data_IF_546985884307
#
_entry.id   IF_546985884307
#
_cell.length_a   1.000
_cell.length_b   1.000
_cell.length_c   1.000
_cell.angle_alpha   90.00
_cell.angle_beta   90.00
_cell.angle_gamma   90.00
#
_symmetry.space_group_name_H-M   'P 1'
#
loop_
_entity.id
_entity.type
_entity.pdbx_description
1 polymer ?
#
# COMPACT_ATOMS: atom_id res chain seq x y z
N UNK A 1 -5.08 22.97 -12.97
CA UNK A 1 -4.26 21.84 -11.79
C UNK A 1 -3.35 21.32 -13.01
N UNK A 2 -2.37 20.62 -12.25
CA UNK A 2 -1.05 20.27 -13.08
C UNK A 2 -1.36 18.61 -13.52
N UNK A 3 -2.42 17.98 -13.05
CA UNK A 3 -2.90 16.93 -13.35
C UNK A 3 -2.24 15.74 -12.11
N UNK A 4 -1.45 16.45 -11.57
CA UNK A 4 -0.96 15.52 -10.10
C UNK A 4 -2.48 14.90 -9.56
N UNK A 5 -2.02 13.52 -9.09
CA UNK A 5 -2.97 12.87 -8.52
C UNK A 5 -2.50 12.39 -6.64
N UNK A 6 -1.12 12.19 -6.73
CA UNK A 6 -0.22 11.10 -5.37
C UNK A 6 0.40 12.13 -5.20
N UNK A 7 0.49 12.21 -3.90
CA UNK A 7 1.50 13.14 -2.78
C UNK A 7 2.17 12.20 -2.39
N UNK A 8 3.44 11.98 -2.77
CA UNK A 8 4.69 11.14 -2.11
C UNK A 8 5.27 11.23 -0.95
N UNK A 9 5.40 10.44 -0.03
CA UNK A 9 6.10 10.89 1.50
C UNK A 9 5.87 12.35 2.15
N UNK A 10 4.44 12.60 2.18
CA UNK A 10 4.92 14.04 3.27
C UNK A 10 5.96 13.28 4.59
N UNK A 11 6.05 14.88 4.44
CA UNK A 11 7.36 14.49 6.10
C UNK A 11 6.99 15.28 7.21
N UNK A 12 5.67 15.85 7.00
CA UNK A 12 5.12 16.40 8.52
C UNK A 12 3.44 15.96 8.49
N UNK A 13 3.06 16.48 9.53
CA UNK A 13 1.45 15.82 9.54
C UNK A 13 0.69 17.42 8.65
N UNK A 14 1.27 18.24 8.93
CA UNK A 14 0.70 19.48 7.92
C UNK A 14 0.39 19.40 6.54
N UNK A 15 1.92 18.95 5.71
CA UNK A 15 1.82 18.22 4.48
C UNK A 15 0.82 17.39 4.00
N UNK A 16 0.78 16.40 4.79
CA UNK A 16 0.27 15.26 4.64
C UNK A 16 -1.59 15.69 4.62
N UNK A 17 -2.04 16.68 5.67
CA UNK A 17 -3.33 17.40 6.15
C UNK A 17 -3.71 18.65 4.70
N UNK A 18 -2.20 19.06 4.16
CA UNK A 18 -2.72 20.12 2.91
C UNK A 18 -2.80 19.07 1.77
N UNK A 19 -2.08 17.73 1.32
CA UNK A 19 -2.20 16.98 0.25
C UNK A 19 -3.51 15.94 0.52
N UNK A 20 -4.10 15.68 1.38
CA UNK A 20 -5.42 15.07 1.39
C UNK A 20 -6.69 16.21 1.17
N UNK A 21 -6.32 17.77 1.67
CA UNK A 21 -7.33 18.47 1.25
C UNK A 21 -7.36 18.99 0.09
N UNK A 22 -6.36 18.74 -0.77
CA UNK A 22 -5.95 19.05 -2.11
C UNK A 22 -6.47 17.73 -2.76
N UNK A 23 -7.17 16.71 -2.05
CA UNK A 23 -7.99 15.32 -3.16
C UNK A 23 -6.73 14.61 -3.52
N UNK A 24 -5.37 14.87 -3.09
CA UNK A 24 -4.24 13.62 -3.37
C UNK A 24 -4.26 12.24 -2.84
N UNK A 25 -3.95 11.71 -3.49
CA UNK A 25 -3.81 10.25 -2.79
C UNK A 25 -2.29 10.49 -2.05
N UNK A 26 -2.66 10.16 -1.22
CA UNK A 26 -1.45 9.98 -0.25
C UNK A 26 -0.11 8.47 0.24
N UNK A 27 0.67 8.61 -0.62
CA UNK A 27 1.80 7.32 -0.61
C UNK A 27 2.65 7.49 0.70
N UNK A 28 2.53 6.20 1.20
CA UNK A 28 3.82 6.03 2.18
C UNK A 28 4.55 4.54 2.02
N UNK A 29 5.85 4.79 2.60
CA UNK A 29 6.77 3.69 2.41
C UNK A 29 6.69 2.84 3.33
N UNK A 30 6.69 1.55 2.71
CA UNK A 30 6.65 0.20 2.99
C UNK A 30 7.70 -0.32 4.30
N UNK A 31 9.08 0.35 3.98
CA UNK A 31 9.99 0.25 4.63
C UNK A 31 10.03 0.75 5.91
N UNK A 32 9.78 2.06 6.31
CA UNK A 32 8.83 2.66 7.48
C UNK A 32 8.04 1.78 8.26
N UNK A 33 7.57 0.94 8.00
CA UNK A 33 6.20 0.39 8.86
C UNK A 33 7.31 -0.70 8.86
N UNK A 34 8.05 -1.76 8.54
CA UNK A 34 8.52 -2.75 8.73
C UNK A 34 9.72 -2.30 9.77
N UNK A 35 10.59 -1.41 9.47
CA UNK A 35 11.59 -1.12 10.71
C UNK A 35 11.11 0.16 11.63
N UNK A 36 9.48 -0.29 11.91
CA UNK A 36 8.60 0.60 13.05
C UNK A 36 9.24 2.46 13.18
N UNK A 37 8.99 3.05 12.14
CA UNK A 37 9.63 4.49 12.29
C UNK A 37 10.44 5.27 11.10
N UNK A 38 9.98 6.05 11.18
CA UNK A 38 10.93 7.33 10.21
C UNK A 38 11.93 7.29 10.30
N UNK A 39 13.40 7.13 9.94
CA UNK A 39 14.75 7.06 10.49
C UNK A 39 14.99 8.79 10.49
N UNK A 40 14.15 9.39 10.14
CA UNK A 40 15.01 11.32 9.74
C UNK A 40 13.77 11.95 10.42
N UNK A 41 13.11 11.52 11.32
CA UNK A 41 12.39 12.55 12.49
C UNK A 41 11.24 13.06 11.91
N UNK A 42 10.64 12.18 10.13
CA UNK A 42 9.72 12.90 9.59
C UNK A 42 8.39 11.70 10.58
N UNK A 43 7.16 12.38 9.91
CA UNK A 43 6.16 11.58 10.27
C UNK A 43 5.95 10.20 10.25
N UNK A 44 5.74 9.07 10.90
CA UNK A 44 5.89 7.70 10.72
C UNK A 44 4.65 7.41 9.85
N UNK A 45 5.16 6.55 9.14
CA UNK A 45 3.48 5.99 7.58
C UNK A 45 2.52 5.05 9.02
N UNK A 46 3.03 4.90 9.73
CA UNK A 46 2.05 4.01 10.70
C UNK A 46 0.70 4.89 11.08
N UNK A 47 1.13 6.19 11.33
CA UNK A 47 0.34 7.34 12.28
C UNK A 47 -0.33 7.61 10.91
N UNK A 48 0.21 8.34 9.71
CA UNK A 48 -0.71 8.24 8.73
C UNK A 48 -1.86 7.09 8.30
N UNK A 49 -1.37 6.17 8.66
CA UNK A 49 -2.34 4.93 8.47
C UNK A 49 -3.63 5.32 9.46
N UNK A 50 -2.99 5.08 10.94
CA UNK A 50 -3.99 4.88 11.80
C UNK A 50 -4.96 6.33 11.63
N UNK A 51 -4.61 7.48 11.27
CA UNK A 51 -5.45 8.16 10.94
C UNK A 51 -6.10 8.67 9.58
N UNK A 52 -6.43 7.12 8.84
CA UNK A 52 -6.78 7.28 7.62
C UNK A 52 -6.79 8.04 6.31
N UNK A 53 -5.54 9.03 6.57
CA UNK A 53 -4.57 9.70 5.75
C UNK A 53 -4.20 8.91 4.26
N UNK A 54 -3.22 8.16 4.54
CA UNK A 54 -2.16 7.04 3.82
C UNK A 54 -3.35 6.22 2.80
N UNK A 55 -3.32 6.51 1.74
CA UNK A 55 -3.69 5.81 0.63
C UNK A 55 -3.18 3.97 -0.11
N UNK A 56 -1.86 4.70 0.33
CA UNK A 56 -0.44 4.30 -0.91
C UNK A 56 -0.02 4.00 0.05
N UNK A 57 0.71 2.07 -0.44
CA UNK A 57 1.97 1.64 -0.13
C UNK A 57 2.76 1.48 -0.52
N UNK A 58 3.85 2.02 -0.88
CA UNK A 58 5.08 1.83 -2.24
C UNK A 58 6.41 1.01 -1.27
N UNK A 59 6.82 -0.14 -1.91
CA UNK A 59 8.13 -0.76 -1.72
C UNK A 59 9.17 0.21 -1.22
N UNK A 60 9.27 1.20 -1.75
CA UNK A 60 10.30 2.19 -2.14
C UNK A 60 11.20 1.10 -2.34
N UNK A 61 13.14 1.26 -1.73
CA UNK A 61 14.23 0.67 -1.94
C UNK A 61 14.23 -0.84 -1.31
N UNK A 62 13.50 -1.00 -0.96
CA UNK A 62 13.00 -2.54 -0.03
C UNK A 62 11.85 -3.45 -1.11
N UNK A 63 11.99 -3.84 -1.93
CA UNK A 63 10.95 -4.48 -2.91
C UNK A 63 10.35 -5.68 -1.58
N UNK A 64 10.90 -6.23 -0.85
CA UNK A 64 9.81 -7.19 -0.14
C UNK A 64 9.29 -7.02 1.22
N UNK A 65 9.57 -5.33 1.53
CA UNK A 65 8.65 -4.53 2.50
C UNK A 65 7.48 -4.49 2.28
N UNK A 66 6.87 -4.20 0.88
CA UNK A 66 5.33 -4.01 0.66
C UNK A 66 4.76 -5.10 1.13
N UNK A 67 5.25 -6.50 0.58
CA UNK A 67 4.53 -7.77 1.28
C UNK A 67 4.17 -8.14 2.69
N UNK A 68 5.40 -7.78 3.47
CA UNK A 68 5.69 -7.81 4.58
C UNK A 68 4.60 -6.59 5.60
N UNK A 69 4.88 -5.42 5.15
CA UNK A 69 3.79 -4.74 5.40
C UNK A 69 2.30 -5.18 5.46
N UNK A 70 1.75 -5.29 4.60
CA UNK A 70 0.71 -5.86 4.41
C UNK A 70 0.24 -6.45 4.95
N UNK A 71 0.54 -7.42 5.96
CA UNK A 71 0.63 -8.94 6.41
C UNK A 71 0.83 -8.55 8.17
N UNK A 72 1.77 -7.14 7.91
CA UNK A 72 2.05 -6.61 9.60
C UNK A 72 0.89 -5.89 10.28
N UNK A 73 0.13 -4.48 9.06
CA UNK A 73 -0.53 -3.81 9.22
C UNK A 73 -1.63 -4.57 10.08
N UNK A 74 -2.50 -5.72 10.08
CA UNK A 74 -3.56 -6.28 10.72
C UNK A 74 -3.43 -6.14 12.26
N UNK A 75 -2.01 -6.54 12.51
CA UNK A 75 -1.59 -6.68 13.74
C UNK A 75 -0.72 -5.39 14.18
N UNK A 76 -0.40 -4.06 13.98
CA UNK A 76 -0.12 -3.29 14.42
C UNK A 76 -1.59 -2.39 15.36
N UNK A 77 -2.55 -2.61 15.51
CA UNK A 77 -3.56 -2.26 16.25
C UNK A 77 -4.22 -0.87 15.54
N UNK A 78 -3.68 -0.66 14.49
CA UNK A 78 -4.51 0.82 13.78
C UNK A 78 -5.93 1.06 13.40
N UNK A 79 -6.38 -0.16 13.80
CA UNK A 79 -7.88 -0.86 13.41
C UNK A 79 -7.81 -1.08 11.51
N UNK A 80 -6.94 -1.62 11.10
CA UNK A 80 -6.53 -2.13 9.82
C UNK A 80 -6.74 -3.69 8.92
N UNK A 81 -7.41 -4.36 8.78
CA UNK A 81 -7.92 -5.32 8.46
C UNK A 81 -6.52 -6.24 7.51
N UNK A 82 -7.14 -7.18 6.60
CA UNK A 82 -6.16 -7.42 5.96
C UNK A 82 -6.62 -7.22 4.63
N UNK A 83 -8.22 -7.17 4.31
CA UNK A 83 -8.66 -6.30 2.61
C UNK A 83 -8.46 -5.66 2.45
N UNK A 84 -8.01 -4.34 4.07
CA UNK A 84 -7.84 -2.91 3.85
C UNK A 84 -6.82 -2.84 2.97
N UNK A 85 -5.36 -3.66 4.21
CA UNK A 85 -3.95 -3.71 3.89
C UNK A 85 -3.44 -4.16 2.68
N UNK A 86 -4.31 -5.05 1.68
CA UNK A 86 -3.92 -5.65 0.88
C UNK A 86 -4.54 -4.31 -0.10
N UNK A 87 -5.76 -3.52 0.05
CA UNK A 87 -5.91 -2.83 -1.05
C UNK A 87 -5.06 -1.25 -1.33
N UNK A 88 -4.41 -0.97 -0.08
CA UNK A 88 -3.33 -0.19 0.17
C UNK A 88 -1.88 -0.26 -0.94
N UNK A 89 -1.70 -1.62 -0.97
CA UNK A 89 -0.64 -2.17 -1.60
C UNK A 89 -1.31 -2.59 -3.48
N UNK A 90 -2.57 -2.55 -3.86
CA UNK A 90 -2.81 -3.31 -5.13
C UNK A 90 -4.56 -2.18 -5.73
N UNK A 91 -5.49 -2.30 -4.92
CA UNK A 91 -6.94 -1.16 -6.03
C UNK A 91 -6.41 -0.06 -5.77
N UNK A 92 -5.88 0.61 -4.54
CA UNK A 92 -5.59 1.95 -4.40
C UNK A 92 -4.23 2.79 -5.70
N UNK A 93 -3.29 2.48 -5.19
CA UNK A 93 -2.74 2.69 -6.30
C UNK A 93 -2.76 2.06 -7.98
N UNK A 94 -3.46 1.38 -8.17
CA UNK A 94 -4.04 1.28 -9.22
C UNK A 94 -5.39 2.38 -9.71
N UNK A 95 -6.06 2.40 -8.99
CA UNK A 95 -7.12 3.70 -9.46
C UNK A 95 -6.45 5.11 -9.24
N UNK A 96 -5.20 5.83 -8.61
CA UNK A 96 -5.00 6.75 -8.65
C UNK A 96 -3.71 7.15 -9.75
N UNK A 97 -3.70 5.77 -10.66
CA UNK A 97 -2.84 6.37 -11.89
C UNK A 97 -3.69 6.21 -13.11
N UNK A 98 -5.40 5.32 -13.26
CA UNK A 98 -6.25 5.41 -13.87
C UNK A 98 -6.09 3.52 -14.35
N UNK A 99 -5.75 3.14 -13.55
CA UNK A 99 -5.83 1.47 -14.20
C UNK A 99 -6.94 0.55 -13.70
N UNK A 100 -7.99 0.92 -14.02
CA UNK A 100 -9.61 0.47 -13.54
C UNK A 100 -9.38 -0.83 -13.53
N UNK A 101 -8.91 -1.53 -14.96
CA UNK A 101 -8.97 -3.44 -14.93
C UNK A 101 -7.92 -3.84 -13.98
N UNK A 102 -7.69 -3.79 -12.86
CA UNK A 102 -7.00 -4.35 -12.21
C UNK A 102 -6.74 -3.49 -10.82
N UNK A 103 -6.27 -4.54 -9.80
CA UNK A 103 -6.12 -4.34 -8.37
C UNK A 103 -7.20 -5.17 -7.70
N UNK A 104 -7.93 -5.41 -7.77
CA UNK A 104 -9.05 -6.37 -7.22
C UNK A 104 -9.33 -7.40 -8.10
N UNK A 105 -9.90 -8.67 -7.33
CA UNK A 105 -10.61 -9.38 -7.77
C UNK A 105 -12.21 -9.36 -7.84
N UNK A 106 -12.53 -9.35 -9.40
CA UNK A 106 -13.77 -9.27 -9.40
C UNK A 106 -14.15 -9.36 -10.80
N UNK A 107 -15.15 -9.67 -11.43
CA UNK A 107 -15.80 -10.36 -12.77
C UNK A 107 -15.41 -8.96 -13.23
N UNK A 108 -14.90 -9.25 -14.47
CA UNK A 108 -14.45 -8.44 -16.02
C UNK A 108 -13.16 -7.88 -15.63
N UNK A 109 -11.91 -7.98 -14.28
CA UNK A 109 -11.24 -7.72 -14.06
C UNK A 109 -10.38 -8.27 -14.50
N UNK A 110 -8.71 -7.64 -14.49
CA UNK A 110 -7.75 -8.27 -15.53
C UNK A 110 -7.38 -9.35 -14.57
N UNK A 111 -7.16 -10.52 -14.80
CA UNK A 111 -6.47 -11.43 -13.81
C UNK A 111 -5.17 -11.45 -13.28
N UNK A 112 -4.50 -10.47 -13.01
CA UNK A 112 -3.20 -10.77 -12.29
C UNK A 112 -3.58 -10.64 -10.58
N UNK A 113 -2.99 -12.08 -10.29
CA UNK A 113 -3.13 -12.06 -8.85
C UNK A 113 -1.82 -12.96 -8.44
N UNK A 114 -1.76 -12.94 -7.13
CA UNK A 114 -0.32 -13.41 -6.13
C UNK A 114 -1.47 -14.02 -5.33
N UNK A 115 -0.98 -15.30 -5.01
CA UNK A 115 -1.22 -16.38 -4.11
C UNK A 115 -0.70 -16.68 -2.89
N UNK A 116 -0.58 -16.18 -1.22
CA UNK A 116 0.52 -15.93 -0.70
C UNK A 116 -0.13 -16.74 0.27
N UNK A 117 0.76 -17.57 1.12
CA UNK A 117 0.34 -18.07 2.65
C UNK A 117 1.77 -17.49 3.02
N UNK A 118 1.08 -17.41 4.77
CA UNK A 118 2.15 -17.06 5.88
C UNK A 118 2.35 -18.43 6.27
N UNK A 119 3.80 -18.35 6.49
CA UNK A 119 4.50 -19.39 7.50
C UNK A 119 5.44 -19.14 8.23
N UNK A 120 5.08 -19.25 9.47
CA UNK A 120 6.04 -18.96 10.37
C UNK A 120 5.58 -17.23 10.98
N UNK A 121 4.48 -16.75 10.14
CA UNK A 121 4.54 -15.75 10.51
C UNK A 121 4.42 -14.27 9.50
N UNK A 122 5.33 -14.91 8.45
CA UNK A 122 6.30 -14.44 7.15
C UNK A 122 5.13 -14.63 6.02
N UNK A 123 4.51 -13.65 4.91
CA UNK A 123 4.06 -13.68 3.97
C UNK A 123 4.80 -14.67 2.61
N UNK A 124 5.00 -15.17 2.67
CA UNK A 124 5.31 -15.99 1.26
C UNK A 124 4.52 -16.32 0.08
N UNK A 125 5.13 -16.28 -1.41
CA UNK A 125 4.36 -16.18 -2.52
C UNK A 125 4.24 -17.74 -3.16
N UNK A 126 3.22 -17.93 -3.65
CA UNK A 126 2.87 -19.77 -3.64
C UNK A 126 2.45 -19.70 -4.83
N UNK A 127 2.36 -18.45 -6.04
CA UNK A 127 2.11 -18.68 -7.14
C UNK A 127 1.64 -17.26 -7.63
N UNK A 128 2.16 -16.81 -8.93
CA UNK A 128 1.38 -15.33 -9.52
C UNK A 128 0.85 -16.03 -11.17
N UNK A 129 -0.19 -15.41 -11.35
CA UNK A 129 -0.70 -15.10 -12.71
C UNK A 129 -0.65 -13.61 -13.29
N UNK A 130 -0.65 -13.71 -14.16
CA UNK A 130 -0.95 -12.58 -15.68
C UNK A 130 -1.39 -12.61 -16.29
N UNK A 131 -2.68 -11.90 -16.49
CA UNK A 131 -3.88 -12.08 -17.70
C UNK A 131 -4.25 -13.59 -17.12
N UNK A 132 -4.48 -14.09 -16.05
CA UNK A 132 -4.81 -15.29 -15.93
C UNK A 132 -3.57 -16.52 -16.35
N UNK A 133 -2.59 -16.20 -16.90
CA UNK A 133 -1.58 -17.39 -17.17
C UNK A 133 -0.84 -17.35 -15.76
N UNK A 134 -0.44 -18.41 -15.22
CA UNK A 134 0.34 -18.85 -14.61
C UNK A 134 1.87 -18.83 -14.64
N UNK A 135 2.54 -17.38 -13.98
CA UNK A 135 3.90 -17.38 -14.20
C UNK A 135 5.10 -17.52 -13.35
N UNK A 136 4.64 -17.98 -12.49
CA UNK A 136 5.31 -18.36 -10.63
C UNK A 136 4.76 -19.70 -10.59
#
# INVERSE_FOLDING_TARGET
QNGITIAEFPTTQEAADASHKAGLAILVGAPNLVLGGSHSGNIAAIDLIAARQADILSSDYVPASLMESVFKLPQAGVGIDLPQAVRLASLNPARAVGLEDRGEIAAGKRADLARVRVIEGAPVVRGVWREGQRVV
#
